data_IF_856364994864
#
_entry.id   IF_856364994864
#
_cell.length_a   1.000
_cell.length_b   1.000
_cell.length_c   1.000
_cell.angle_alpha   90.00
_cell.angle_beta   90.00
_cell.angle_gamma   90.00
#
_symmetry.space_group_name_H-M   'P 1'
#
loop_
_entity.id
_entity.type
_entity.pdbx_description
1 polymer ?
#
# COMPACT_ATOMS: atom_id res chain seq x y z
N UNK A 1 -33.67 25.94 -10.61
CA UNK A 1 -33.74 24.34 -11.00
C UNK A 1 -32.80 23.72 -10.21
N UNK A 2 -33.32 22.10 -9.93
CA UNK A 2 -33.02 21.14 -9.79
C UNK A 2 -31.98 20.58 -10.64
N UNK A 3 -30.73 20.51 -10.15
CA UNK A 3 -30.14 19.55 -11.44
C UNK A 3 -29.47 18.16 -10.76
N UNK A 4 -29.46 17.25 -11.73
CA UNK A 4 -29.55 16.18 -12.39
C UNK A 4 -27.77 15.87 -11.85
N UNK A 5 -27.81 14.20 -11.13
CA UNK A 5 -26.78 13.78 -11.19
C UNK A 5 -25.93 13.09 -13.00
N UNK A 6 -24.74 13.84 -13.20
CA UNK A 6 -24.51 12.97 -14.13
C UNK A 6 -24.21 11.62 -14.12
N UNK A 7 -24.39 10.73 -13.55
CA UNK A 7 -23.61 9.54 -13.18
C UNK A 7 -25.02 8.89 -13.31
N UNK A 8 -26.20 9.08 -11.86
CA UNK A 8 -27.17 8.07 -11.73
C UNK A 8 -28.90 8.95 -12.49
N UNK A 9 -28.61 10.12 -12.85
CA UNK A 9 -29.92 10.68 -13.13
C UNK A 9 -30.33 11.14 -11.75
N UNK A 10 -30.16 10.79 -10.73
CA UNK A 10 -30.93 11.39 -9.68
C UNK A 10 -31.07 13.02 -9.54
N UNK A 11 -32.40 13.36 -9.10
CA UNK A 11 -32.50 14.92 -8.88
C UNK A 11 -32.35 15.83 -8.16
N UNK A 12 -30.99 16.24 -8.13
CA UNK A 12 -30.08 16.49 -6.72
C UNK A 12 -31.05 18.37 -5.90
N UNK A 13 -31.78 18.09 -5.27
CA UNK A 13 -31.93 18.84 -4.59
C UNK A 13 -31.12 20.64 -4.19
N UNK A 14 -31.63 21.65 -4.43
CA UNK A 14 -30.58 23.21 -4.36
C UNK A 14 -29.90 23.08 -3.17
N UNK A 15 -30.45 22.80 -1.93
CA UNK A 15 -29.27 23.08 -0.83
C UNK A 15 -29.17 21.57 -0.54
N UNK A 16 -28.78 20.33 -1.00
CA UNK A 16 -28.02 18.83 -1.15
C UNK A 16 -26.87 19.14 -1.70
N UNK A 17 -26.03 18.72 -0.68
CA UNK A 17 -24.30 18.39 -1.47
C UNK A 17 -24.19 17.99 -2.76
N UNK A 18 -23.00 18.44 -3.27
CA UNK A 18 -23.31 17.83 -4.67
C UNK A 18 -21.67 18.27 -5.14
N UNK A 19 -21.02 17.37 -5.91
CA UNK A 19 -19.31 17.88 -6.89
C UNK A 19 -19.81 18.72 -7.78
N UNK A 20 -18.80 19.31 -8.62
CA UNK A 20 -18.74 19.78 -10.04
C UNK A 20 -18.08 19.06 -10.61
N UNK A 21 -18.98 18.60 -11.54
CA UNK A 21 -17.93 17.79 -12.84
C UNK A 21 -17.61 19.18 -14.18
N UNK A 22 -16.57 18.31 -15.14
CA UNK A 22 -16.16 19.54 -16.17
C UNK A 22 -17.60 19.93 -17.07
N UNK A 23 -18.37 18.65 -17.36
CA UNK A 23 -19.46 18.28 -18.03
C UNK A 23 -20.74 18.55 -17.28
N UNK A 24 -21.04 18.75 -15.89
CA UNK A 24 -21.97 18.19 -15.15
C UNK A 24 -21.69 18.55 -13.71
N UNK A 25 -22.76 17.81 -13.19
CA UNK A 25 -22.90 17.64 -11.52
C UNK A 25 -22.84 16.32 -11.12
N UNK A 26 -22.32 15.68 -10.03
CA UNK A 26 -22.67 14.54 -9.21
C UNK A 26 -22.59 14.50 -7.73
N UNK A 27 -23.78 13.87 -7.61
CA UNK A 27 -24.12 13.40 -6.45
C UNK A 27 -23.33 12.89 -5.33
N UNK A 28 -23.37 13.04 -3.89
CA UNK A 28 -22.29 12.50 -2.82
C UNK A 28 -22.12 10.90 -2.78
N UNK A 29 -23.49 10.62 -3.02
CA UNK A 29 -23.58 8.74 -3.08
C UNK A 29 -22.69 8.49 -4.42
N UNK A 30 -22.95 8.79 -5.89
CA UNK A 30 -22.18 8.59 -6.77
C UNK A 30 -20.39 8.58 -6.32
N UNK A 31 -20.18 10.25 -6.32
CA UNK A 31 -19.04 10.69 -5.67
C UNK A 31 -18.37 9.32 -4.69
N UNK A 32 -18.49 8.77 -3.92
CA UNK A 32 -18.41 8.12 -3.13
C UNK A 32 -18.21 6.48 -3.42
N UNK A 33 -17.87 6.44 -4.41
CA UNK A 33 -18.18 5.36 -5.07
C UNK A 33 -16.74 5.44 -6.15
N UNK A 34 -16.45 6.57 -6.62
CA UNK A 34 -15.36 6.76 -7.54
C UNK A 34 -14.10 6.52 -6.48
N UNK A 35 -13.12 5.41 -7.51
CA UNK A 35 -11.46 4.86 -7.15
C UNK A 35 -10.73 6.13 -5.68
N UNK A 36 -10.33 5.69 -4.95
CA UNK A 36 -9.60 6.30 -3.84
C UNK A 36 -8.75 7.57 -4.67
N UNK A 37 -8.05 6.76 -5.57
CA UNK A 37 -6.77 7.80 -6.30
C UNK A 37 -7.51 8.97 -7.38
N UNK A 38 -9.14 8.85 -7.95
CA UNK A 38 -9.28 9.97 -8.15
C UNK A 38 -10.63 10.94 -7.29
N UNK A 39 -10.64 10.45 -6.34
CA UNK A 39 -11.19 11.72 -5.28
C UNK A 39 -11.02 12.95 -5.29
N UNK A 40 -9.55 12.94 -5.35
CA UNK A 40 -9.04 14.31 -5.10
C UNK A 40 -9.39 15.26 -6.78
N UNK A 41 -9.08 14.84 -7.48
CA UNK A 41 -9.45 15.32 -8.74
C UNK A 41 -11.03 15.13 -8.85
N UNK A 42 -11.82 14.66 -8.42
CA UNK A 42 -13.42 14.77 -8.18
C UNK A 42 -14.30 15.58 -7.46
N UNK A 43 -13.11 15.57 -6.04
CA UNK A 43 -13.41 17.16 -5.10
C UNK A 43 -13.04 18.07 -6.02
N UNK A 44 -12.36 18.30 -6.59
CA UNK A 44 -11.83 19.39 -7.09
C UNK A 44 -12.31 19.79 -8.61
N UNK A 45 -13.53 19.29 -8.92
CA UNK A 45 -13.90 19.10 -10.43
C UNK A 45 -13.21 19.26 -11.73
N UNK A 46 -12.48 18.20 -11.46
CA UNK A 46 -11.24 18.13 -12.36
C UNK A 46 -11.71 17.08 -13.46
N UNK A 47 -12.71 15.88 -13.10
CA UNK A 47 -13.15 14.84 -13.73
C UNK A 47 -14.55 15.40 -14.88
N UNK A 48 -14.69 14.56 -16.32
CA UNK A 48 -15.48 14.84 -16.73
C UNK A 48 -16.71 13.60 -16.17
N UNK A 49 -17.71 13.62 -16.65
CA UNK A 49 -18.78 12.71 -16.11
C UNK A 49 -18.74 11.57 -16.76
N UNK A 50 -17.86 11.13 -17.85
CA UNK A 50 -17.62 9.53 -18.61
C UNK A 50 -16.07 9.30 -17.88
N UNK A 51 -15.26 9.94 -17.13
CA UNK A 51 -14.07 9.60 -16.23
C UNK A 51 -14.87 9.33 -14.73
N UNK A 52 -15.81 9.90 -14.70
CA UNK A 52 -16.06 9.54 -13.05
C UNK A 52 -17.05 8.37 -13.00
N UNK A 53 -17.60 7.64 -14.34
CA UNK A 53 -18.34 6.99 -14.59
C UNK A 53 -17.04 5.61 -14.90
N UNK A 54 -15.92 5.85 -15.28
CA UNK A 54 -15.23 4.95 -15.62
C UNK A 54 -14.49 4.50 -14.18
N UNK A 55 -14.15 5.54 -13.39
CA UNK A 55 -13.73 5.55 -11.98
C UNK A 55 -14.52 4.59 -11.20
N UNK A 56 -16.22 4.73 -10.99
CA UNK A 56 -17.13 4.06 -10.37
C UNK A 56 -17.11 2.37 -10.55
N UNK A 57 -16.63 2.29 -11.88
CA UNK A 57 -16.96 0.94 -12.60
C UNK A 57 -15.71 0.73 -11.88
N UNK A 58 -14.59 1.08 -12.28
CA UNK A 58 -13.18 0.39 -11.88
C UNK A 58 -13.02 0.03 -10.09
N UNK A 59 -13.76 1.08 -9.86
CA UNK A 59 -14.02 0.83 -8.04
C UNK A 59 -14.52 -0.39 -7.77
N UNK A 60 -16.21 -0.52 -8.35
CA UNK A 60 -16.85 -1.57 -7.99
C UNK A 60 -16.06 -3.06 -8.32
N UNK A 61 -15.26 -3.14 -9.29
CA UNK A 61 -14.79 -4.33 -10.18
C UNK A 61 -13.51 -4.42 -9.26
N UNK A 62 -13.25 -3.53 -8.71
CA UNK A 62 -12.28 -3.61 -7.56
C UNK A 62 -12.78 -4.44 -6.23
N UNK A 63 -13.30 -3.55 -5.42
CA UNK A 63 -14.12 -4.29 -4.80
C UNK A 63 -14.65 -5.88 -4.58
N UNK A 64 -15.27 -5.84 -5.66
CA UNK A 64 -15.34 -7.07 -6.34
C UNK A 64 -14.45 -8.24 -6.26
N UNK A 65 -13.06 -7.96 -6.66
CA UNK A 65 -12.16 -9.01 -6.52
C UNK A 65 -11.73 -9.14 -5.14
N UNK A 66 -11.47 -7.55 -4.55
CA UNK A 66 -10.97 -7.66 -3.03
C UNK A 66 -12.38 -8.75 -2.42
N UNK A 67 -13.48 -8.54 -2.61
CA UNK A 67 -14.30 -9.53 -1.94
C UNK A 67 -14.37 -10.90 -1.78
N UNK A 68 -13.74 -11.20 -3.25
CA UNK A 68 -13.94 -12.72 -3.96
C UNK A 68 -12.20 -12.93 -3.20
N UNK A 69 -11.17 -12.74 -2.62
CA UNK A 69 -9.95 -12.83 -2.20
C UNK A 69 -9.66 -13.54 -1.15
N UNK A 70 -9.17 -15.01 -1.68
CA UNK A 70 -9.46 -15.93 -0.21
C UNK A 70 -7.71 -16.06 0.21
N UNK A 71 -7.25 -15.76 0.72
CA UNK A 71 -5.50 -15.49 1.32
C UNK A 71 -5.38 -16.97 1.79
N UNK A 72 -4.36 -17.22 1.17
CA UNK A 72 -3.65 -18.63 2.08
C UNK A 72 -2.92 -18.51 2.98
N UNK A 73 -1.81 -17.03 3.41
CA UNK A 73 -1.28 -17.01 4.40
C UNK A 73 -1.19 -15.46 4.52
N UNK A 74 -1.10 -14.79 5.80
CA UNK A 74 -1.47 -13.57 6.39
C UNK A 74 0.29 -12.77 7.19
N UNK A 75 1.33 -13.29 6.11
CA UNK A 75 2.14 -12.54 6.72
C UNK A 75 2.25 -11.06 7.96
N UNK A 76 1.42 -10.53 7.87
CA UNK A 76 1.59 -8.84 8.10
C UNK A 76 -0.11 -8.38 8.11
N UNK A 77 -0.57 -7.75 9.02
CA UNK A 77 -2.12 -7.20 9.20
C UNK A 77 -2.36 -6.26 7.70
N UNK A 78 -1.35 -5.89 6.83
CA UNK A 78 -1.34 -4.87 5.46
C UNK A 78 -1.07 -5.92 4.54
N UNK A 79 -1.22 -7.33 4.39
CA UNK A 79 -0.10 -7.69 3.75
C UNK A 79 -1.15 -9.12 3.17
N UNK A 80 -1.82 -10.07 2.47
CA UNK A 80 -2.49 -10.99 2.12
C UNK A 80 -2.06 -11.69 0.96
N UNK A 81 -1.74 -12.76 1.40
CA UNK A 81 -0.95 -13.61 -0.06
C UNK A 81 -2.45 -14.98 -0.26
N UNK A 82 -2.39 -15.08 -2.06
CA UNK A 82 -2.83 -16.56 -1.83
C UNK A 82 -1.96 -17.17 -3.07
N UNK A 83 -1.40 -18.20 -2.52
CA UNK A 83 -0.43 -18.93 -2.86
C UNK A 83 -0.84 -19.65 -4.52
N UNK A 84 -2.15 -20.05 -4.26
CA UNK A 84 -2.67 -20.57 -5.02
C UNK A 84 -2.84 -20.15 -6.34
N UNK A 85 -3.63 -18.85 -6.36
CA UNK A 85 -4.13 -18.02 -7.63
C UNK A 85 -2.47 -16.91 -7.84
N UNK A 86 -1.77 -17.29 -7.46
CA UNK A 86 -0.50 -16.18 -7.43
C UNK A 86 -0.71 -14.80 -7.02
N UNK A 87 -1.43 -14.58 -6.66
CA UNK A 87 -1.76 -13.31 -5.95
C UNK A 87 -1.39 -12.65 -4.50
N UNK A 88 -0.77 -11.26 -4.68
CA UNK A 88 -0.84 -10.56 -2.96
C UNK A 88 -1.59 -9.74 -3.45
N UNK A 89 -2.54 -9.20 -1.96
CA UNK A 89 -3.03 -8.09 -1.33
C UNK A 89 -2.46 -7.34 -0.79
N UNK A 90 -2.25 -6.25 -0.95
CA UNK A 90 -1.62 -5.17 -0.05
C UNK A 90 -2.91 -4.16 0.01
N UNK A 91 -2.36 -3.77 1.42
CA UNK A 91 -3.74 -2.61 2.47
C UNK A 91 -2.32 -1.35 2.43
N UNK A 92 -3.03 -0.40 2.00
CA UNK A 92 -2.19 0.80 2.62
C UNK A 92 -3.36 1.92 2.75
N UNK A 93 -2.71 3.16 3.10
CA UNK A 93 -3.14 4.60 3.06
C UNK A 93 -3.21 5.71 1.50
N UNK A 94 -4.11 5.81 1.00
CA UNK A 94 -4.22 6.68 -0.33
C UNK A 94 -4.93 8.02 0.38
N UNK A 95 -4.92 9.15 0.31
CA UNK A 95 -5.51 10.59 0.95
C UNK A 95 -6.11 10.10 2.35
N UNK A 96 -5.32 9.56 3.58
CA UNK A 96 -5.77 9.20 4.81
C UNK A 96 -6.82 7.93 4.56
N UNK A 97 -7.25 7.45 3.57
CA UNK A 97 -8.41 6.64 2.72
C UNK A 97 -8.03 5.45 2.94
N UNK A 98 -8.27 4.25 3.44
CA UNK A 98 -7.53 2.42 3.42
C UNK A 98 -8.06 2.27 2.12
N UNK A 99 -7.15 1.79 1.07
CA UNK A 99 -7.00 1.19 0.21
C UNK A 99 -6.51 0.12 -0.03
N UNK A 100 -6.86 -1.24 -0.46
CA UNK A 100 -6.39 -2.33 -0.55
C UNK A 100 -6.00 -2.64 -2.40
N UNK A 101 -4.92 -3.26 -2.99
CA UNK A 101 -4.65 -3.40 -4.37
C UNK A 101 -3.87 -4.43 -4.48
N UNK A 102 -4.86 -5.85 -5.14
CA UNK A 102 -4.02 -7.24 -5.72
C UNK A 102 -3.53 -7.19 -6.61
N UNK A 103 -2.38 -7.59 -6.62
CA UNK A 103 -1.24 -7.86 -8.12
C UNK A 103 -1.51 -9.27 -8.12
N UNK A 104 -1.01 -9.69 -8.82
CA UNK A 104 0.07 -10.70 -9.56
C UNK A 104 1.31 -11.06 -9.04
N UNK A 105 1.77 -11.89 -8.73
CA UNK A 105 2.91 -12.15 -8.29
C UNK A 105 3.93 -11.90 -9.86
N UNK A 106 3.71 -11.94 -10.76
CA UNK A 106 4.61 -11.81 -12.28
C UNK A 106 4.60 -10.08 -12.09
N UNK A 107 4.05 -9.33 -11.34
CA UNK A 107 3.86 -7.67 -11.58
C UNK A 107 5.13 -7.04 -10.80
N UNK A 108 5.18 -8.15 -9.67
CA UNK A 108 6.85 -7.63 -8.72
C UNK A 108 7.97 -7.75 -9.76
N UNK A 109 8.46 -6.57 -9.85
CA UNK A 109 9.83 -6.46 -10.16
C UNK A 109 11.06 -6.94 -9.00
N UNK A 110 10.51 -6.46 -7.88
CA UNK A 110 12.12 -6.15 -7.22
C UNK A 110 11.45 -5.58 -5.60
N UNK A 111 12.15 -5.85 -4.70
CA UNK A 111 11.62 -5.37 -3.17
C UNK A 111 12.78 -4.74 -2.54
N UNK A 112 12.75 -4.15 -1.42
CA UNK A 112 13.49 -3.58 -0.76
C UNK A 112 13.07 -2.89 1.10
N UNK A 113 13.54 -3.46 2.24
CA UNK A 113 13.28 -3.50 3.15
C UNK A 113 13.99 -2.23 3.19
N UNK A 114 13.83 -0.69 3.73
CA UNK A 114 14.01 0.10 3.82
C UNK A 114 13.75 0.60 5.88
N UNK A 115 14.87 0.96 6.48
CA UNK A 115 15.13 1.72 7.80
C UNK A 115 15.48 2.88 7.59
N UNK A 116 14.74 3.90 8.19
CA UNK A 116 14.77 5.43 8.08
C UNK A 116 15.25 5.92 6.93
N UNK A 117 14.48 5.24 5.63
CA UNK A 117 14.83 5.56 4.21
C UNK A 117 16.13 4.93 3.87
N UNK A 118 16.90 4.10 4.45
CA UNK A 118 18.01 3.30 3.78
C UNK A 118 17.73 1.63 3.57
N UNK A 119 17.77 1.43 2.41
CA UNK A 119 17.80 0.20 1.61
C UNK A 119 18.71 -0.95 3.24
N UNK A 120 18.23 -1.71 3.83
CA UNK A 120 18.77 -2.80 4.67
C UNK A 120 18.71 -4.10 4.27
N UNK A 121 17.79 -4.20 3.34
CA UNK A 121 17.86 -5.68 2.90
C UNK A 121 17.28 -5.51 1.49
N UNK A 122 17.73 -5.85 0.19
CA UNK A 122 17.15 -6.15 -1.14
C UNK A 122 16.91 -7.44 -1.89
N UNK A 123 16.16 -8.17 -2.83
CA UNK A 123 16.14 -8.53 -3.75
C UNK A 123 16.21 -7.68 -5.15
N UNK A 124 17.10 -7.85 -6.25
CA UNK A 124 17.33 -7.33 -7.29
C UNK A 124 16.96 -8.58 -8.35
N UNK A 125 15.97 -8.58 -8.68
CA UNK A 125 15.73 -9.80 -10.08
C UNK A 125 15.81 -11.00 -9.30
N UNK A 126 15.80 -11.96 -10.45
CA UNK A 126 15.99 -13.49 -10.44
C UNK A 126 17.51 -13.79 -9.79
N UNK A 127 17.52 -13.48 -8.45
CA UNK A 127 19.00 -14.17 -7.71
C UNK A 127 20.00 -13.42 -7.08
N UNK A 128 19.68 -12.32 -7.17
CA UNK A 128 20.88 -11.21 -5.98
C UNK A 128 20.14 -10.61 -5.01
N UNK A 129 20.14 -11.05 -4.03
CA UNK A 129 19.76 -10.27 -2.31
C UNK A 129 21.08 -9.83 -2.23
N UNK A 130 20.96 -8.58 -2.04
CA UNK A 130 22.12 -7.55 -1.58
C UNK A 130 21.93 -7.72 0.01
N UNK A 131 22.63 -8.18 0.96
CA UNK A 131 22.19 -8.34 2.42
C UNK A 131 22.99 -7.23 2.94
N UNK A 132 22.09 -5.92 2.87
CA UNK A 132 23.60 -5.42 3.55
C UNK A 132 23.27 -5.48 5.18
N UNK A 133 24.28 -6.16 5.69
CA UNK A 133 24.94 -6.51 6.77
C UNK A 133 23.94 -6.77 7.65
N UNK A 134 23.60 -8.30 7.89
CA UNK A 134 22.57 -9.24 9.06
C UNK A 134 21.80 -8.50 9.66
N UNK A 135 20.44 -8.44 8.70
CA UNK A 135 19.31 -7.45 9.02
C UNK A 135 18.95 -7.52 10.46
N UNK A 136 19.17 -8.19 11.18
CA UNK A 136 18.76 -8.06 13.04
C UNK A 136 20.28 -8.72 13.55
N UNK A 137 20.40 -9.51 13.23
CA UNK A 137 21.33 -10.31 14.34
C UNK A 137 20.58 -11.56 15.34
N UNK A 138 21.47 -12.07 15.89
CA UNK A 138 20.82 -13.09 17.14
C UNK A 138 20.23 -12.46 17.88
N UNK A 139 20.65 -11.37 18.55
CA UNK A 139 20.05 -10.22 19.28
C UNK A 139 18.74 -9.10 19.19
N UNK A 140 18.65 -9.10 17.37
CA UNK A 140 17.75 -7.73 17.44
C UNK A 140 18.93 -6.64 16.99
N UNK A 141 20.46 -7.17 17.02
CA UNK A 141 21.16 -6.08 16.51
C UNK A 141 20.93 -5.41 15.08
N UNK A 142 20.77 -4.52 14.52
CA UNK A 142 21.16 -3.54 13.41
C UNK A 142 22.59 -3.40 13.64
N UNK A 143 23.46 -4.49 12.58
CA UNK A 143 25.10 -3.90 12.54
C UNK A 143 25.17 -2.96 11.49
N UNK A 144 25.02 -2.21 11.62
CA UNK A 144 25.21 -1.08 10.58
C UNK A 144 26.04 0.47 11.24
N UNK A 145 27.77 0.45 11.52
CA UNK A 145 28.40 1.77 11.19
C UNK A 145 27.57 2.66 12.12
N UNK A 146 27.79 2.23 13.55
CA UNK A 146 28.16 3.66 14.36
C UNK A 146 28.55 2.81 15.88
N UNK A 147 30.26 2.78 15.36
CA UNK A 147 31.25 2.52 16.35
C UNK A 147 31.17 3.91 17.34
N UNK A 148 31.10 3.73 18.24
CA UNK A 148 31.24 5.01 19.68
C UNK A 148 29.71 4.51 21.13
N UNK A 149 30.66 4.54 21.95
CA UNK A 149 29.97 5.00 23.51
C UNK A 149 29.02 5.59 23.21
N UNK A 150 27.90 5.94 23.27
CA UNK A 150 26.83 6.57 24.22
C UNK A 150 25.83 5.74 24.90
N UNK A 151 25.50 5.98 26.31
CA UNK A 151 24.42 5.45 26.65
C UNK A 151 23.20 6.22 25.73
N UNK A 152 22.74 6.26 24.82
CA UNK A 152 21.63 6.68 24.13
C UNK A 152 21.04 5.50 23.29
N UNK A 153 19.68 4.97 23.30
CA UNK A 153 19.19 4.10 23.17
C UNK A 153 18.95 4.47 22.02
N UNK A 154 19.16 3.04 20.91
CA UNK A 154 19.03 3.24 18.87
C UNK A 154 17.40 3.51 18.90
N UNK A 155 17.06 4.59 18.01
CA UNK A 155 15.43 4.79 18.07
C UNK A 155 15.39 4.76 16.42
N UNK A 156 14.36 3.31 15.85
CA UNK A 156 13.99 3.58 14.49
C UNK A 156 12.74 4.48 14.82
N UNK A 157 12.84 5.41 13.53
CA UNK A 157 11.66 5.87 12.81
C UNK A 157 10.83 5.75 11.96
N UNK A 158 10.96 4.32 11.14
CA UNK A 158 10.51 3.60 10.48
C UNK A 158 11.33 2.67 9.70
N UNK A 159 10.16 1.35 9.33
CA UNK A 159 11.02 0.10 8.76
C UNK A 159 9.76 0.26 7.77
N UNK A 160 9.51 0.35 6.59
CA UNK A 160 8.93 0.15 5.23
C UNK A 160 9.38 -1.37 4.80
N UNK A 161 8.57 -1.54 3.66
CA UNK A 161 8.92 -2.80 2.68
C UNK A 161 8.18 -1.96 1.36
N UNK A 162 9.63 -1.81 0.67
CA UNK A 162 9.30 -0.68 -0.76
C UNK A 162 9.14 -2.26 -2.04
N UNK A 163 7.75 -2.22 -3.07
CA UNK A 163 7.78 -3.04 -3.97
C UNK A 163 7.86 -2.53 -4.55
N UNK A 164 8.45 -3.04 -6.18
CA UNK A 164 8.88 -1.94 -7.65
C UNK A 164 7.90 -3.09 -8.19
N UNK A 165 7.07 -2.79 -9.29
CA UNK A 165 5.79 -3.49 -10.00
C UNK A 165 5.98 -3.13 -11.56
N UNK A 166 5.74 -3.80 -12.37
CA UNK A 166 5.41 -3.45 -13.98
C UNK A 166 4.43 -3.20 -14.13
N UNK A 167 4.22 -1.15 -13.53
CA UNK A 167 3.40 -0.09 -13.77
C UNK A 167 4.07 0.66 -13.86
N UNK A 168 3.98 1.47 -15.09
CA UNK A 168 4.77 2.79 -15.90
C UNK A 168 4.16 3.91 -15.32
N UNK A 169 2.68 3.78 -14.34
CA UNK A 169 2.49 5.52 -13.69
C UNK A 169 2.90 5.54 -12.98
N UNK A 170 2.79 4.04 -11.72
CA UNK A 170 2.91 3.86 -10.43
C UNK A 170 3.94 2.92 -10.54
N UNK A 171 5.37 3.23 -10.33
CA UNK A 171 5.62 1.69 -10.28
C UNK A 171 5.82 1.12 -8.80
N UNK A 172 5.69 2.27 -7.75
CA UNK A 172 6.24 2.06 -6.63
C UNK A 172 5.12 1.94 -5.82
N UNK A 173 4.99 0.74 -4.56
CA UNK A 173 4.07 0.42 -3.51
C UNK A 173 4.69 0.65 -2.14
N UNK A 174 4.35 0.78 -1.60
CA UNK A 174 5.12 1.10 -0.01
C UNK A 174 4.27 0.43 0.90
N UNK A 175 4.29 -0.72 1.82
CA UNK A 175 3.72 -1.12 3.18
C UNK A 175 4.70 -0.78 4.19
N UNK A 176 3.93 0.12 5.13
CA UNK A 176 4.37 0.80 6.53
C UNK A 176 4.29 -0.42 7.28
N UNK A 177 5.41 -0.92 7.70
CA UNK A 177 5.81 -2.29 8.90
C UNK A 177 5.53 -1.78 9.97
N UNK A 178 6.37 -0.20 10.02
CA UNK A 178 6.64 0.82 11.71
C UNK A 178 6.69 1.96 10.93
N UNK A 179 5.84 2.93 11.17
CA UNK A 179 6.04 4.37 11.31
C UNK A 179 5.29 4.86 12.45
N UNK A 180 5.69 6.35 12.70
CA UNK A 180 4.66 7.47 13.46
C UNK A 180 5.83 7.92 15.28
N UNK A 181 5.61 6.63 15.70
CA UNK A 181 6.36 6.29 16.92
C UNK A 181 7.93 6.02 16.89
N UNK A 182 8.72 6.96 17.95
CA UNK A 182 10.35 6.03 17.59
C UNK A 182 10.14 4.90 18.33
N UNK A 183 10.73 3.52 17.82
CA UNK A 183 10.71 2.37 18.19
C UNK A 183 12.21 2.05 18.87
N UNK A 184 12.01 1.94 19.95
CA UNK A 184 13.53 1.00 20.75
C UNK A 184 14.05 0.01 20.05
N UNK A 185 15.48 0.08 19.33
CA UNK A 185 16.10 -1.35 19.59
C UNK A 185 16.32 -2.08 20.57
N UNK A 186 16.10 -3.39 20.58
CA UNK A 186 15.37 -4.42 21.50
C UNK A 186 14.57 -4.66 22.30
N UNK A 187 13.27 -3.14 22.31
CA UNK A 187 12.32 -3.58 22.91
C UNK A 187 11.45 -4.62 22.49
N UNK A 188 10.17 -5.07 23.02
CA UNK A 188 9.56 -6.30 23.05
C UNK A 188 9.13 -5.63 21.69
N UNK A 189 8.13 -4.82 21.51
CA UNK A 189 7.78 -4.29 20.22
C UNK A 189 9.05 -4.56 19.22
N UNK A 190 9.96 -4.13 19.27
CA UNK A 190 10.89 -3.89 18.23
C UNK A 190 11.26 -5.92 17.61
N UNK A 191 11.48 -6.80 18.65
CA UNK A 191 11.41 -8.36 18.49
C UNK A 191 10.22 -8.40 17.83
N UNK A 192 8.98 -8.12 18.06
CA UNK A 192 8.10 -8.54 17.40
C UNK A 192 7.73 -8.06 15.99
N UNK A 193 7.77 -7.16 15.70
CA UNK A 193 8.11 -5.91 14.33
C UNK A 193 9.23 -6.48 13.52
N UNK A 194 10.49 -7.36 14.40
CA UNK A 194 11.79 -8.02 13.09
C UNK A 194 10.85 -8.95 13.00
N UNK A 195 10.50 -9.75 13.81
CA UNK A 195 9.99 -11.59 13.32
C UNK A 195 9.05 -11.46 12.54
N UNK A 196 7.88 -10.50 12.58
CA UNK A 196 7.02 -10.25 11.49
C UNK A 196 7.67 -9.97 9.98
N UNK A 197 8.92 -8.92 10.02
CA UNK A 197 9.39 -8.50 8.80
C UNK A 197 10.10 -9.82 8.31
N UNK A 198 10.72 -10.49 8.91
CA UNK A 198 11.39 -11.71 8.72
C UNK A 198 10.49 -12.83 8.09
N UNK A 199 9.59 -13.18 8.60
CA UNK A 199 8.01 -14.03 8.01
C UNK A 199 7.65 -13.13 6.76
N UNK A 200 7.88 -11.76 6.20
CA UNK A 200 6.91 -11.49 5.65
C UNK A 200 8.38 -11.72 4.41
N UNK A 201 9.56 -11.25 4.89
CA UNK A 201 10.87 -11.41 3.65
C UNK A 201 10.70 -13.00 3.38
N UNK A 202 10.65 -14.43 3.87
CA UNK A 202 10.72 -15.29 3.75
C UNK A 202 9.58 -15.74 2.98
N UNK A 203 8.25 -15.07 2.63
CA UNK A 203 6.92 -15.68 1.75
C UNK A 203 7.14 -14.35 0.48
N UNK A 204 8.08 -13.71 0.97
CA UNK A 204 7.73 -12.76 -0.63
C UNK A 204 9.06 -12.93 -1.02
N UNK A 205 10.03 -13.62 -0.60
CA UNK A 205 11.27 -14.34 -1.29
C UNK A 205 10.55 -15.74 -1.81
N UNK A 206 9.77 -16.49 -1.74
CA UNK A 206 8.87 -17.66 -2.48
C UNK A 206 8.10 -17.40 -3.62
N UNK A 207 7.34 -16.12 -3.36
CA UNK A 207 6.32 -15.40 -4.11
C UNK A 207 7.32 -15.57 -5.96
N UNK A 208 8.44 -14.78 -5.52
CA UNK A 208 9.52 -14.33 -6.74
C UNK A 208 10.05 -15.75 -6.84
N UNK A 209 9.97 -16.65 -6.81
CA UNK A 209 10.57 -18.01 -7.09
C UNK A 209 9.48 -18.98 -7.80
N UNK A 210 8.46 -18.71 -7.81
CA UNK A 210 7.28 -19.14 -8.77
C UNK A 210 7.18 -18.58 -10.18
#
# INVERSE_FOLDING_TARGET
MKKECAICNIKIGLFKPKFNLIDGIICPACASNAMAKDRVALRSGRLSSEEAKASILSNKIHRDNINKFIPTSNPHPNIEVDINNKKIKLASKINGEHFEEILDFDKIISWEVLKDSETIYKKEGVGRAVVGGILFGETGAVIGAVTGDSKNKTMIKSIKLRITISDMDNPIRFIHIHEGTDLEVGSEKYKHIVDSTQKLIGIIENIQNY
#
